data_IF_647384571668
#
_entry.id   IF_647384571668
#
_cell.length_a   1.000
_cell.length_b   1.000
_cell.length_c   1.000
_cell.angle_alpha   90.00
_cell.angle_beta   90.00
_cell.angle_gamma   90.00
#
_symmetry.space_group_name_H-M   'P 1'
#
loop_
_entity.id
_entity.type
_entity.pdbx_description
1 polymer ?
#
# COMPACT_ATOMS: atom_id res chain seq x y z
N UNK A 1 -27.25 -4.95 24.57
CA UNK A 1 -27.30 -6.00 24.62
C UNK A 1 -28.07 -6.88 23.58
N UNK A 2 -28.75 -6.12 22.35
CA UNK A 2 -29.85 -6.87 21.77
C UNK A 2 -29.43 -7.01 20.17
N UNK A 3 -28.32 -6.55 19.96
CA UNK A 3 -27.31 -7.08 18.71
C UNK A 3 -26.77 -7.74 18.62
N UNK A 4 -25.97 -8.60 19.57
CA UNK A 4 -25.19 -9.41 19.47
C UNK A 4 -26.01 -11.04 19.88
N UNK A 5 -27.19 -11.35 20.11
CA UNK A 5 -28.14 -11.98 19.70
C UNK A 5 -28.65 -12.37 18.43
N UNK A 6 -28.13 -11.62 17.55
CA UNK A 6 -28.35 -11.75 16.16
C UNK A 6 -27.24 -12.83 15.38
N UNK A 7 -26.64 -12.84 15.69
CA UNK A 7 -25.21 -13.76 15.32
C UNK A 7 -24.86 -15.33 15.45
N UNK A 8 -26.11 -15.46 16.00
CA UNK A 8 -25.37 -16.83 16.38
C UNK A 8 -26.60 -18.17 15.97
N UNK A 9 -27.00 -18.19 14.59
CA UNK A 9 -27.91 -18.97 14.23
C UNK A 9 -27.80 -19.04 12.94
N UNK A 10 -26.65 -19.00 12.08
CA UNK A 10 -26.39 -20.32 11.28
C UNK A 10 -25.67 -20.95 10.70
N UNK A 11 -25.40 -22.14 11.36
CA UNK A 11 -24.40 -23.43 11.34
C UNK A 11 -25.80 -24.19 10.57
N UNK A 12 -25.77 -24.44 9.57
CA UNK A 12 -25.93 -25.90 8.43
C UNK A 12 -24.68 -26.77 7.52
N UNK A 13 -24.47 -27.47 8.13
CA UNK A 13 -23.30 -28.39 7.28
C UNK A 13 -23.88 -29.04 6.15
N UNK A 14 -23.63 -29.33 5.11
CA UNK A 14 -23.80 -30.18 4.43
C UNK A 14 -22.33 -30.88 3.57
N UNK A 15 -22.35 -31.64 4.05
CA UNK A 15 -21.35 -32.73 3.45
C UNK A 15 -21.91 -33.34 2.10
N UNK A 16 -21.08 -33.29 1.26
CA UNK A 16 -21.67 -34.85 -0.15
C UNK A 16 -19.84 -34.64 -1.05
N UNK A 17 -19.43 -35.84 -0.74
CA UNK A 17 -18.36 -36.13 -1.82
C UNK A 17 -19.04 -37.25 -1.94
N UNK A 18 -19.15 -38.33 -3.43
CA UNK A 18 -18.59 -38.07 -4.14
C UNK A 18 -18.37 -38.66 -5.70
N UNK A 19 -17.83 -38.98 -6.59
CA UNK A 19 -17.73 -39.63 -7.68
C UNK A 19 -16.93 -38.74 -9.04
N UNK A 20 -16.22 -39.11 -9.62
CA UNK A 20 -15.02 -38.50 -10.25
C UNK A 20 -16.71 -38.54 -11.99
N UNK A 21 -15.66 -37.34 -12.93
CA UNK A 21 -15.80 -37.30 -14.09
C UNK A 21 -14.58 -36.69 -14.78
N UNK A 22 -13.43 -37.47 -14.70
CA UNK A 22 -13.73 -37.96 -16.92
C UNK A 22 -12.70 -36.71 -17.30
N UNK A 23 -11.58 -36.61 -17.81
CA UNK A 23 -10.37 -37.02 -18.41
C UNK A 23 -11.50 -36.57 -20.22
N UNK A 24 -10.78 -35.73 -20.88
CA UNK A 24 -11.93 -35.36 -21.85
C UNK A 24 -13.08 -34.00 -22.16
N UNK A 25 -12.68 -32.99 -22.46
CA UNK A 25 -12.61 -32.47 -23.52
C UNK A 25 -11.81 -31.42 -23.94
N UNK A 26 -10.66 -31.45 -24.90
CA UNK A 26 -10.26 -30.14 -25.75
C UNK A 26 -9.41 -28.69 -24.68
N UNK A 27 -7.91 -29.24 -24.75
CA UNK A 27 -6.65 -29.04 -24.01
C UNK A 27 -6.51 -28.01 -25.51
N UNK A 28 -6.61 -26.35 -25.34
CA UNK A 28 -5.94 -25.46 -26.25
C UNK A 28 -4.38 -26.31 -27.07
N UNK A 29 -4.33 -25.96 -28.08
CA UNK A 29 -2.98 -26.98 -28.77
C UNK A 29 -1.84 -26.28 -27.93
N UNK A 30 -1.05 -26.95 -27.86
CA UNK A 30 0.33 -26.98 -27.17
C UNK A 30 1.04 -25.91 -28.10
N UNK A 31 0.99 -24.78 -28.04
CA UNK A 31 1.98 -23.52 -28.60
C UNK A 31 3.41 -24.11 -28.16
N UNK A 32 4.64 -24.75 -28.87
CA UNK A 32 5.55 -24.48 -28.65
C UNK A 32 6.11 -23.40 -28.05
N UNK A 33 7.11 -23.96 -27.09
CA UNK A 33 7.83 -23.30 -26.20
C UNK A 33 8.96 -23.27 -26.71
N UNK A 34 9.60 -22.85 -27.65
CA UNK A 34 10.82 -22.97 -28.24
C UNK A 34 11.67 -22.03 -26.92
N UNK A 35 12.28 -22.61 -26.88
CA UNK A 35 13.34 -21.89 -25.89
C UNK A 35 13.53 -20.58 -26.12
N UNK A 36 13.31 -19.70 -25.58
CA UNK A 36 13.50 -18.02 -26.00
C UNK A 36 14.37 -17.84 -24.91
N UNK A 37 15.77 -18.38 -25.39
CA UNK A 37 17.09 -17.18 -24.27
C UNK A 37 16.40 -15.99 -24.65
N UNK A 38 16.58 -15.42 -22.97
CA UNK A 38 16.24 -14.51 -22.48
C UNK A 38 16.82 -13.05 -23.42
N UNK A 39 16.55 -12.14 -24.26
CA UNK A 39 17.36 -11.20 -25.32
C UNK A 39 17.88 -10.76 -23.74
N UNK A 40 19.11 -10.15 -23.78
CA UNK A 40 19.59 -9.29 -22.73
C UNK A 40 19.49 -8.00 -22.38
N UNK A 41 18.80 -7.46 -23.65
CA UNK A 41 17.87 -6.58 -23.18
C UNK A 41 16.72 -6.45 -22.18
N UNK A 42 15.86 -7.81 -22.16
CA UNK A 42 14.72 -8.51 -21.71
C UNK A 42 15.31 -8.49 -19.74
N UNK A 43 16.54 -8.84 -19.81
CA UNK A 43 16.82 -9.37 -18.43
C UNK A 43 17.44 -7.51 -17.73
N UNK A 44 18.13 -7.09 -18.51
CA UNK A 44 18.37 -6.09 -18.17
C UNK A 44 17.41 -4.96 -17.40
N UNK A 45 16.18 -4.93 -18.18
CA UNK A 45 15.15 -4.79 -18.07
C UNK A 45 14.86 -4.99 -16.78
N UNK A 46 14.46 -6.36 -16.09
CA UNK A 46 13.70 -7.18 -15.78
C UNK A 46 14.18 -6.87 -14.37
N UNK A 47 15.58 -6.56 -14.40
CA UNK A 47 16.40 -6.90 -12.92
C UNK A 47 16.39 -5.20 -12.62
N UNK A 48 16.81 -4.13 -13.85
CA UNK A 48 16.44 -2.64 -13.31
C UNK A 48 15.08 -2.28 -12.45
N UNK A 49 13.74 -2.68 -13.19
CA UNK A 49 12.75 -2.59 -12.64
C UNK A 49 12.37 -3.59 -11.35
N UNK A 50 13.05 -4.74 -11.15
CA UNK A 50 13.13 -5.35 -9.90
C UNK A 50 13.91 -4.63 -8.39
N UNK A 51 14.89 -3.94 -9.12
CA UNK A 51 15.66 -3.31 -7.72
C UNK A 51 14.61 -1.79 -7.39
N UNK A 52 14.10 -1.43 -8.52
CA UNK A 52 13.00 0.18 -8.30
C UNK A 52 11.97 -0.85 -7.25
N UNK A 53 11.40 -1.63 -7.91
CA UNK A 53 10.30 -2.39 -7.20
C UNK A 53 11.11 -3.05 -5.66
N UNK A 54 11.81 -3.79 -5.77
CA UNK A 54 12.67 -3.50 -4.15
C UNK A 54 12.80 -2.21 -2.97
N UNK A 55 13.43 -1.88 -3.79
CA UNK A 55 13.29 -0.20 -2.81
C UNK A 55 12.10 0.55 -2.68
N UNK A 56 10.97 0.70 -3.73
CA UNK A 56 9.58 1.31 -3.35
C UNK A 56 9.09 -0.05 -1.94
N UNK A 57 9.48 -1.15 -2.21
CA UNK A 57 8.64 -2.21 -1.36
C UNK A 57 9.82 -2.01 0.18
N UNK A 58 10.79 -1.73 0.14
CA UNK A 58 11.61 -1.57 1.17
C UNK A 58 11.34 0.07 1.96
N UNK A 59 10.55 0.97 1.25
CA UNK A 59 10.08 1.90 1.97
C UNK A 59 8.88 1.90 2.62
N UNK A 60 7.91 0.76 2.12
CA UNK A 60 6.55 0.51 2.35
C UNK A 60 6.42 -0.15 3.79
N UNK A 61 7.66 -1.20 3.57
CA UNK A 61 7.95 -1.71 4.80
C UNK A 61 8.40 -0.84 6.21
N UNK A 62 8.75 0.05 6.07
CA UNK A 62 8.97 1.19 6.80
C UNK A 62 8.26 1.82 7.37
N UNK A 63 6.97 2.55 6.74
CA UNK A 63 5.57 2.72 6.23
C UNK A 63 4.84 1.91 7.34
N UNK A 64 4.85 0.41 6.82
CA UNK A 64 4.22 -0.21 8.09
C UNK A 64 4.55 -0.31 9.52
N UNK A 65 5.26 -0.16 9.94
CA UNK A 65 6.84 -0.46 10.66
C UNK A 65 6.03 0.71 11.61
N UNK A 66 5.94 1.41 10.84
CA UNK A 66 5.64 3.23 11.64
C UNK A 66 4.40 3.22 11.97
N UNK A 67 3.23 2.54 11.25
CA UNK A 67 1.73 2.79 11.47
C UNK A 67 1.54 1.46 12.37
N UNK A 68 2.04 0.19 12.49
CA UNK A 68 2.06 -0.74 13.35
C UNK A 68 2.52 -0.68 14.75
N UNK A 69 3.48 0.83 14.81
CA UNK A 69 3.91 1.23 16.49
C UNK A 69 3.12 2.56 16.70
N UNK A 70 2.13 2.95 15.46
CA UNK A 70 1.72 4.33 15.88
C UNK A 70 2.50 5.46 15.89
N UNK A 71 2.87 5.35 14.99
CA UNK A 71 4.28 6.40 14.95
C UNK A 71 3.71 7.93 14.99
N UNK A 72 4.63 9.26 15.35
CA UNK A 72 4.01 10.42 15.46
C UNK A 72 3.29 10.72 13.84
N UNK A 73 2.28 11.32 13.45
CA UNK A 73 2.24 11.70 11.95
C UNK A 73 3.56 12.38 11.58
N UNK A 74 4.00 13.23 11.96
CA UNK A 74 5.69 13.55 11.45
C UNK A 74 6.51 13.00 10.83
N UNK A 75 6.27 11.96 11.72
CA UNK A 75 7.98 10.79 10.98
C UNK A 75 6.91 9.94 9.69
N UNK A 76 5.81 9.68 10.16
CA UNK A 76 4.72 8.94 8.74
C UNK A 76 5.06 9.69 7.66
N UNK A 77 4.58 11.20 8.08
CA UNK A 77 4.74 11.98 6.61
C UNK A 77 6.10 11.95 5.89
N UNK A 78 7.07 12.01 6.76
CA UNK A 78 8.56 11.84 6.25
C UNK A 78 8.54 10.37 5.28
N UNK A 79 8.32 9.25 6.23
CA UNK A 79 8.08 7.87 5.12
C UNK A 79 7.37 7.90 4.10
N UNK A 80 5.97 7.90 3.97
CA UNK A 80 5.10 8.01 3.42
C UNK A 80 5.40 9.40 2.20
N UNK A 81 6.88 10.19 2.05
CA UNK A 81 7.11 10.79 1.30
C UNK A 81 8.21 9.90 0.31
N UNK A 82 8.83 9.66 0.99
CA UNK A 82 10.28 8.53 0.96
C UNK A 82 9.55 7.86 -0.25
N UNK A 83 8.46 7.32 0.33
CA UNK A 83 8.22 5.95 -0.90
C UNK A 83 7.32 6.50 -1.65
N UNK A 84 6.60 7.77 -1.98
CA UNK A 84 5.69 8.44 -2.80
C UNK A 84 7.14 8.60 -3.98
N UNK A 85 8.35 8.99 -3.84
CA UNK A 85 9.59 9.38 -4.25
C UNK A 85 9.92 8.16 -4.91
N UNK A 86 10.04 7.20 -4.55
CA UNK A 86 10.37 5.58 -4.94
C UNK A 86 9.08 5.48 -6.10
N UNK A 87 7.84 5.22 -6.19
CA UNK A 87 7.07 5.08 -6.88
C UNK A 87 7.14 6.25 -8.24
N UNK A 88 7.41 7.43 -7.87
CA UNK A 88 7.97 8.02 -9.02
C UNK A 88 8.42 7.52 -10.35
N UNK A 89 9.57 6.72 -9.48
CA UNK A 89 11.20 6.67 -10.31
C UNK A 89 10.92 5.49 -10.55
N UNK A 90 9.73 4.49 -10.43
CA UNK A 90 9.15 3.17 -10.90
C UNK A 90 8.29 3.62 -12.58
N UNK A 91 7.05 4.88 -12.25
CA UNK A 91 6.49 4.87 -12.74
C UNK A 91 7.59 5.95 -14.34
N UNK A 92 8.78 6.48 -14.31
CA UNK A 92 9.31 7.06 -14.79
C UNK A 92 9.85 6.23 -15.52
N UNK A 93 10.34 5.04 -14.85
CA UNK A 93 11.22 3.94 -15.75
C UNK A 93 10.49 2.96 -16.45
N UNK A 94 9.19 2.86 -15.99
CA UNK A 94 8.35 2.26 -17.09
C UNK A 94 8.03 3.09 -18.07
N UNK A 95 7.77 4.24 -18.32
CA UNK A 95 7.23 5.18 -19.28
C UNK A 95 8.43 5.48 -20.03
N UNK A 96 9.58 5.80 -19.68
CA UNK A 96 11.01 6.30 -20.62
C UNK A 96 11.49 4.60 -21.33
N UNK A 97 11.13 3.74 -20.52
CA UNK A 97 11.49 2.18 -21.45
C UNK A 97 10.59 1.42 -21.98
N UNK A 98 9.29 1.39 -21.79
CA UNK A 98 8.42 1.00 -22.43
C UNK A 98 8.74 0.13 -23.84
N UNK A 99 8.91 0.54 -24.78
CA UNK A 99 8.96 0.43 -25.79
C UNK A 99 10.54 -0.33 -25.82
N UNK A 100 11.56 0.17 -25.32
CA UNK A 100 13.00 -0.97 -25.31
C UNK A 100 12.66 -2.43 -24.77
N UNK A 101 11.81 -2.41 -23.39
CA UNK A 101 11.71 -3.34 -22.31
C UNK A 101 10.08 -4.18 -22.84
N UNK A 102 9.39 -3.72 -24.14
CA UNK A 102 8.54 -4.47 -24.43
C UNK A 102 7.34 -4.49 -23.06
N UNK A 103 7.46 -3.26 -21.99
CA UNK A 103 6.57 -3.28 -20.71
C UNK A 103 5.04 -2.93 -21.39
N UNK A 104 3.89 -2.96 -21.20
CA UNK A 104 2.74 -2.67 -21.68
C UNK A 104 2.57 -1.61 -21.29
N UNK A 105 1.77 -0.25 -22.02
CA UNK A 105 1.66 1.10 -21.49
C UNK A 105 0.65 0.88 -20.21
N UNK A 106 -0.20 0.15 -20.02
CA UNK A 106 -0.80 0.00 -19.08
C UNK A 106 -0.05 -0.21 -17.74
N UNK A 107 0.87 -0.68 -17.77
CA UNK A 107 1.89 -0.54 -16.14
C UNK A 107 2.31 0.63 -15.40
N UNK A 108 2.09 1.16 -16.72
CA UNK A 108 2.16 2.91 -16.10
C UNK A 108 1.30 3.60 -15.78
N UNK A 109 0.07 3.22 -15.89
CA UNK A 109 -1.42 3.97 -15.71
C UNK A 109 -1.50 3.21 -14.32
N UNK A 110 -1.32 1.52 -14.15
CA UNK A 110 -1.61 0.77 -12.89
C UNK A 110 -0.66 1.62 -11.87
N UNK A 111 0.73 2.26 -11.97
CA UNK A 111 1.28 2.54 -11.14
C UNK A 111 0.87 4.03 -11.03
N UNK A 112 0.72 4.78 -11.91
CA UNK A 112 0.06 6.24 -11.38
C UNK A 112 -1.08 5.99 -10.79
N UNK A 113 -2.14 5.43 -11.16
CA UNK A 113 -3.30 5.07 -10.14
C UNK A 113 -3.25 4.64 -8.45
N UNK A 114 -2.14 3.86 -8.96
CA UNK A 114 -1.58 3.59 -7.24
C UNK A 114 -0.95 4.67 -6.72
N UNK A 115 -0.13 5.20 -7.61
CA UNK A 115 0.62 6.66 -7.10
C UNK A 115 -0.21 8.07 -6.56
N UNK A 116 -1.52 7.71 -6.84
CA UNK A 116 -2.64 9.01 -6.80
C UNK A 116 -3.23 8.52 -5.65
N UNK A 117 -3.04 7.10 -5.00
CA UNK A 117 -3.33 7.16 -3.68
C UNK A 117 -2.68 7.47 -2.66
N UNK A 118 -1.22 7.13 -2.46
CA UNK A 118 -0.10 7.17 -2.27
C UNK A 118 -0.19 8.98 -1.59
N UNK A 119 -0.51 10.18 -2.67
CA UNK A 119 -0.85 11.49 -2.61
C UNK A 119 -1.24 11.33 -2.08
N UNK A 120 -3.13 11.10 -2.27
CA UNK A 120 -4.12 11.54 -0.90
C UNK A 120 -3.39 11.19 0.31
N UNK A 121 -2.95 9.93 0.81
CA UNK A 121 -2.46 9.59 2.22
C UNK A 121 -0.95 10.53 2.61
N UNK A 122 -0.37 10.77 1.75
CA UNK A 122 0.72 12.04 1.94
C UNK A 122 0.25 13.27 2.22
N UNK A 123 -0.95 13.74 1.56
CA UNK A 123 -1.20 14.87 2.17
C UNK A 123 -2.12 14.86 3.27
N UNK A 124 -3.06 13.50 3.65
CA UNK A 124 -3.33 13.70 4.79
C UNK A 124 -2.91 13.46 6.10
N UNK A 125 -1.52 12.69 6.32
CA UNK A 125 -0.84 12.51 6.94
C UNK A 125 -0.11 13.71 6.97
N UNK A 126 0.87 14.35 6.48
CA UNK A 126 1.82 15.54 6.71
C UNK A 126 0.81 16.80 6.64
N UNK A 127 -0.40 17.41 6.43
CA UNK A 127 -1.73 18.10 6.92
C UNK A 127 -2.01 17.74 8.84
N UNK A 128 -2.00 16.29 9.05
CA UNK A 128 -1.84 16.00 10.55
C UNK A 128 -1.02 16.12 11.42
N UNK A 129 0.42 16.00 10.97
CA UNK A 129 2.15 16.48 11.31
C UNK A 129 1.88 18.34 11.55
N UNK A 130 1.06 19.19 10.83
CA UNK A 130 1.44 20.77 10.79
C UNK A 130 0.47 21.00 11.60
N UNK A 131 -0.76 20.11 11.99
CA UNK A 131 -1.80 20.41 12.70
C UNK A 131 -0.87 20.08 13.99
N UNK A 132 -0.18 19.13 14.05
CA UNK A 132 0.46 18.50 15.42
C UNK A 132 1.44 19.40 15.63
N UNK A 133 2.21 20.04 15.19
CA UNK A 133 2.98 21.27 15.18
C UNK A 133 2.61 22.61 15.52
N UNK A 134 1.58 22.91 15.26
CA UNK A 134 0.62 24.08 15.59
C UNK A 134 -0.13 24.11 16.96
N UNK A 135 -0.51 23.12 17.60
CA UNK A 135 -0.87 22.81 18.68
C UNK A 135 0.15 23.43 19.78
N UNK A 136 -0.39 24.57 20.42
CA UNK A 136 0.83 25.33 21.62
C UNK A 136 1.45 24.11 22.49
N UNK A 137 1.95 23.43 23.39
CA UNK A 137 2.44 22.69 24.24
C UNK A 137 1.63 23.46 25.47
N UNK A 138 0.44 22.63 25.71
CA UNK A 138 -0.03 22.89 27.04
C UNK A 138 -0.47 24.67 27.57
N UNK A 139 -1.56 24.86 27.17
CA UNK A 139 -2.39 25.94 28.37
C UNK A 139 -2.68 24.97 29.71
N UNK A 140 -1.44 25.40 30.62
CA UNK A 140 -1.93 24.71 32.16
C UNK A 140 -2.47 25.57 31.95
N UNK A 141 -4.26 25.33 32.61
CA UNK A 141 -5.44 25.76 32.66
C UNK A 141 -4.79 27.07 34.20
N UNK A 142 -5.32 28.53 33.66
CA UNK A 142 -5.33 29.47 34.79
C UNK A 142 -6.43 28.92 36.03
N UNK A 143 -5.65 28.19 37.00
CA UNK A 143 -6.53 27.75 37.96
C UNK A 143 -6.75 28.81 39.29
N UNK A 144 -6.15 30.09 38.73
CA UNK A 144 -6.07 31.07 39.57
C UNK A 144 -7.42 31.78 40.30
N UNK A 145 -8.45 31.59 39.41
CA UNK A 145 -9.96 31.49 39.54
C UNK A 145 -10.12 30.05 40.48
N UNK A 146 -9.79 29.43 40.47
CA UNK A 146 -10.33 28.39 41.85
C UNK A 146 -9.59 28.68 43.09
N UNK A 147 -8.81 29.13 42.96
CA UNK A 147 -7.92 29.33 44.53
C UNK A 147 -8.33 30.82 44.60
N UNK A 148 -8.99 31.35 44.04
CA UNK A 148 -9.42 33.23 44.92
C UNK A 148 -11.30 33.08 45.09
N UNK A 149 -11.86 31.46 45.23
CA UNK A 149 -13.43 31.38 45.49
C UNK A 149 -13.30 30.61 46.57
N UNK A 150 -12.74 30.15 47.44
CA UNK A 150 -12.60 29.73 48.25
C UNK A 150 -12.05 30.10 49.83
N UNK A 151 -12.17 31.29 50.08
CA UNK A 151 -12.40 31.44 51.42
C UNK A 151 -13.38 32.06 52.18
N UNK A 152 -14.12 32.13 53.14
CA UNK A 152 -15.43 33.06 53.87
C UNK A 152 -14.73 33.34 54.60
#
# INVERSE_FOLDING_TARGET
>A
MLVYRSLLLLALAAASAPAGNAFAQGGPPPFPSDGAVPEPSSEACTNDFASLRRDTEARGRLIKAAADRHAPPAEACTLINSYNQAEIKMIKFVEANAARCAIPLQIAVQLKTGHTNTETLLRKVCAKAEQAAARPAGQVGDFDHLINRQIP
#
